data_IF_601652918585
#
_entry.id   IF_601652918585
#
_cell.length_a   1.000
_cell.length_b   1.000
_cell.length_c   1.000
_cell.angle_alpha   90.00
_cell.angle_beta   90.00
_cell.angle_gamma   90.00
#
_symmetry.space_group_name_H-M   'P 1'
#
loop_
_entity.id
_entity.type
_entity.pdbx_description
1 polymer ?
#
# COMPACT_ATOMS: atom_id res chain seq x y z
N UNK A 1 15.59 -26.84 -6.56
CA UNK A 1 14.63 -25.97 -7.83
C UNK A 1 12.90 -26.40 -7.95
N UNK A 2 12.35 -25.51 -7.11
CA UNK A 2 11.00 -25.69 -7.21
C UNK A 2 10.30 -25.91 -8.76
N UNK A 3 9.37 -26.72 -9.10
CA UNK A 3 8.33 -27.15 -9.90
C UNK A 3 6.97 -26.58 -9.84
N UNK A 4 6.77 -25.82 -10.68
CA UNK A 4 5.47 -25.86 -10.93
C UNK A 4 4.67 -26.32 -12.21
N UNK A 5 3.09 -26.75 -11.95
CA UNK A 5 2.07 -27.03 -12.88
C UNK A 5 1.97 -25.61 -14.03
N UNK A 6 2.19 -25.91 -14.78
CA UNK A 6 1.51 -24.88 -15.98
C UNK A 6 0.01 -25.37 -16.61
N UNK A 7 -0.66 -24.62 -16.15
CA UNK A 7 -2.40 -24.54 -16.67
C UNK A 7 -2.61 -24.11 -17.16
N UNK A 8 -3.74 -24.45 -18.13
CA UNK A 8 -4.54 -23.99 -19.47
C UNK A 8 -5.82 -23.05 -18.64
N UNK A 9 -6.66 -22.30 -19.35
CA UNK A 9 -7.45 -21.18 -18.39
C UNK A 9 -8.90 -22.46 -18.46
N UNK A 10 -8.76 -23.54 -18.21
CA UNK A 10 -9.70 -24.55 -17.78
C UNK A 10 -9.37 -25.60 -16.66
N UNK A 11 -7.97 -24.71 -16.69
CA UNK A 11 -7.83 -25.13 -15.17
C UNK A 11 -6.74 -26.78 -15.24
N UNK A 12 -6.46 -27.42 -16.78
CA UNK A 12 -5.99 -28.33 -16.73
C UNK A 12 -4.66 -28.29 -16.71
N UNK A 13 -3.90 -29.41 -16.38
CA UNK A 13 -1.97 -29.25 -16.54
C UNK A 13 -1.67 -29.17 -18.03
N UNK A 14 -0.99 -28.43 -18.78
CA UNK A 14 -0.11 -28.41 -19.97
C UNK A 14 1.29 -29.18 -20.00
N UNK A 15 1.40 -28.23 -18.45
CA UNK A 15 3.76 -28.57 -18.50
C UNK A 15 3.73 -28.52 -17.54
N UNK A 16 4.98 -28.62 -16.75
CA UNK A 16 5.98 -28.27 -15.87
C UNK A 16 6.48 -27.24 -16.02
N UNK A 17 6.71 -26.07 -15.37
CA UNK A 17 7.84 -25.11 -15.10
C UNK A 17 9.17 -25.33 -14.49
N UNK A 18 10.52 -25.40 -14.41
CA UNK A 18 10.86 -24.95 -13.18
C UNK A 18 11.94 -23.71 -12.93
N UNK A 19 11.03 -23.48 -11.39
CA UNK A 19 11.60 -21.92 -11.19
C UNK A 19 13.27 -21.86 -10.80
N UNK A 20 13.76 -20.57 -10.72
CA UNK A 20 14.87 -20.69 -10.73
C UNK A 20 15.50 -19.70 -9.09
N UNK A 21 15.79 -20.39 -8.35
CA UNK A 21 16.14 -20.82 -7.09
C UNK A 21 16.68 -19.43 -6.70
N UNK A 22 17.15 -19.20 -7.43
CA UNK A 22 18.30 -17.34 -6.95
C UNK A 22 16.95 -16.45 -6.80
N UNK A 23 15.50 -16.63 -7.28
CA UNK A 23 14.47 -15.77 -7.43
C UNK A 23 13.15 -16.23 -6.05
N UNK A 24 13.10 -17.62 -6.50
CA UNK A 24 11.97 -18.08 -5.72
C UNK A 24 12.25 -18.97 -4.90
N UNK A 25 13.68 -19.47 -4.84
CA UNK A 25 13.94 -20.63 -3.85
C UNK A 25 14.85 -19.91 -2.49
N UNK A 26 14.89 -18.49 -2.22
CA UNK A 26 15.22 -17.51 -1.19
C UNK A 26 14.50 -18.18 0.16
N UNK A 27 14.90 -17.72 1.12
CA UNK A 27 14.20 -18.04 2.47
C UNK A 27 13.49 -16.35 2.56
N UNK A 28 12.17 -16.21 2.75
CA UNK A 28 11.24 -15.12 3.14
C UNK A 28 12.19 -14.79 4.17
N UNK A 29 12.26 -13.12 4.19
CA UNK A 29 12.58 -11.78 5.27
C UNK A 29 11.26 -11.10 5.82
N UNK A 30 10.42 -11.66 6.55
CA UNK A 30 9.60 -10.75 6.77
C UNK A 30 9.93 -9.23 7.10
N UNK A 31 10.69 -9.22 7.81
CA UNK A 31 11.54 -7.78 8.04
C UNK A 31 11.76 -6.83 6.85
N UNK A 32 12.18 -7.83 6.32
CA UNK A 32 12.38 -6.52 4.78
C UNK A 32 11.20 -6.19 3.53
N UNK A 33 10.36 -7.28 3.99
CA UNK A 33 8.94 -7.30 3.27
C UNK A 33 8.52 -6.09 3.82
N UNK A 34 8.48 -6.14 5.27
CA UNK A 34 7.42 -5.17 6.30
C UNK A 34 7.96 -3.39 5.64
N UNK A 35 9.50 -3.34 5.62
CA UNK A 35 9.63 -2.19 5.37
C UNK A 35 10.08 -1.44 4.57
N UNK A 36 9.98 -2.57 2.88
CA UNK A 36 9.03 -2.17 2.14
C UNK A 36 7.52 -1.80 1.58
N UNK A 37 6.88 -2.07 2.41
CA UNK A 37 5.51 -1.68 2.26
C UNK A 37 5.53 -0.78 3.17
N UNK A 38 6.18 -0.56 4.28
CA UNK A 38 6.20 0.79 4.90
C UNK A 38 6.77 2.35 4.02
N UNK A 39 7.76 2.10 3.25
CA UNK A 39 8.33 2.86 2.52
C UNK A 39 7.74 3.19 1.48
N UNK A 40 6.55 2.33 0.78
CA UNK A 40 5.76 2.43 -0.26
C UNK A 40 4.46 2.99 0.62
N UNK A 41 3.92 2.84 1.20
CA UNK A 41 2.62 3.44 2.36
C UNK A 41 3.25 5.34 2.64
N UNK A 42 4.21 5.33 3.32
CA UNK A 42 5.06 6.49 2.96
C UNK A 42 5.40 7.60 2.22
N UNK A 43 5.53 6.69 0.87
CA UNK A 43 5.72 7.67 -0.10
C UNK A 43 4.46 7.74 -0.80
N UNK A 44 3.42 7.40 -0.45
CA UNK A 44 1.86 7.72 -0.88
C UNK A 44 1.11 8.81 -0.10
N UNK A 45 2.18 9.25 0.83
CA UNK A 45 1.14 10.39 1.87
C UNK A 45 1.28 11.95 1.04
N UNK A 46 0.70 12.77 1.22
CA UNK A 46 0.90 14.34 0.32
C UNK A 46 1.18 14.81 1.43
N UNK A 47 1.59 14.89 2.47
CA UNK A 47 1.98 15.06 4.03
C UNK A 47 1.56 16.77 3.67
N UNK A 48 -0.06 17.21 3.12
CA UNK A 48 -0.39 18.59 3.58
C UNK A 48 -1.14 19.21 4.65
N UNK A 49 -1.30 18.44 5.42
CA UNK A 49 -1.76 18.73 7.10
C UNK A 49 -0.98 19.80 7.34
N UNK A 50 -1.79 20.49 7.95
CA UNK A 50 -1.80 21.78 8.35
C UNK A 50 -2.75 22.78 9.85
N UNK A 51 -2.16 23.08 10.93
CA UNK A 51 -3.01 23.49 11.66
C UNK A 51 -2.11 24.54 12.22
N UNK A 52 -2.68 25.69 12.89
CA UNK A 52 -2.37 26.76 12.86
C UNK A 52 -1.83 26.48 14.74
N UNK A 53 -0.49 26.98 14.82
CA UNK A 53 0.34 27.44 16.22
C UNK A 53 -0.65 28.78 16.58
N UNK A 54 -0.53 28.75 18.04
CA UNK A 54 -0.80 30.07 18.71
C UNK A 54 -0.27 31.50 18.35
N UNK A 55 0.84 31.59 17.69
CA UNK A 55 1.47 32.79 16.83
C UNK A 55 0.45 32.79 15.68
N UNK A 56 -0.37 31.88 15.05
CA UNK A 56 -0.28 32.06 13.35
C UNK A 56 -1.91 32.38 13.62
N UNK A 57 -2.47 31.63 14.96
CA UNK A 57 -4.40 32.09 14.77
C UNK A 57 -4.54 33.79 14.83
N UNK A 58 -4.84 34.15 14.42
CA UNK A 58 -5.40 35.76 14.49
C UNK A 58 -6.26 36.11 15.91
N UNK A 59 -6.07 37.46 16.46
CA UNK A 59 -6.47 38.31 17.85
C UNK A 59 -5.34 37.92 18.56
N UNK A 60 -6.03 38.08 20.06
CA UNK A 60 -5.16 37.61 21.23
C UNK A 60 -4.23 38.76 22.06
N UNK A 61 -3.69 39.77 20.93
CA UNK A 61 -2.87 40.49 21.59
C UNK A 61 -3.22 41.38 22.86
N UNK A 62 -4.24 41.69 23.22
CA UNK A 62 -4.76 42.17 24.62
C UNK A 62 -4.80 41.27 25.60
N UNK A 63 -4.28 41.01 26.62
CA UNK A 63 -4.56 40.49 27.94
C UNK A 63 -5.88 40.39 28.43
N UNK A 64 -6.49 39.61 28.56
CA UNK A 64 -8.54 39.29 28.74
C UNK A 64 -9.08 39.68 29.91
N UNK A 65 -8.01 39.92 31.27
CA UNK A 65 -8.27 40.58 32.35
C UNK A 65 -6.52 40.68 33.08
N UNK A 66 -7.22 40.97 34.41
CA UNK A 66 -5.98 41.87 35.12
C UNK A 66 -5.68 40.42 35.74
N UNK A 67 -4.35 40.53 36.24
CA UNK A 67 -3.43 39.14 37.17
C UNK A 67 -4.33 39.10 38.12
N UNK A 68 -5.34 39.54 38.84
CA UNK A 68 -5.83 39.33 40.48
C UNK A 68 -6.99 40.28 40.46
N UNK A 69 -7.75 39.97 41.30
CA UNK A 69 -8.73 41.02 41.81
C UNK A 69 -9.95 40.44 40.50
N UNK A 70 -9.94 39.61 39.93
CA UNK A 70 -11.57 39.12 39.15
C UNK A 70 -12.04 38.21 39.41
N UNK A 71 -11.45 37.15 39.99
CA UNK A 71 -12.63 35.73 40.70
C UNK A 71 -11.99 35.16 39.54
N UNK A 72 -11.34 35.21 38.19
CA UNK A 72 -11.54 34.27 36.97
C UNK A 72 -9.67 34.20 36.91
N UNK A 73 -9.48 32.50 36.09
CA UNK A 73 -8.44 32.17 36.69
C UNK A 73 -7.24 32.94 35.39
N UNK A 74 -6.44 32.75 35.65
CA UNK A 74 -4.91 33.98 35.24
C UNK A 74 -4.80 32.89 33.87
N UNK A 75 -4.97 34.11 32.95
CA UNK A 75 -4.93 34.51 31.30
C UNK A 75 -4.19 35.21 31.09
N UNK A 76 -3.52 34.62 29.97
CA UNK A 76 -2.56 35.67 28.92
C UNK A 76 -3.07 36.74 27.54
N UNK A 77 -3.17 35.24 27.09
CA UNK A 77 -3.93 35.56 25.76
C UNK A 77 -5.25 34.58 25.22
N UNK A 78 -5.71 34.93 24.65
CA UNK A 78 -7.20 34.33 24.31
C UNK A 78 -7.00 33.05 23.13
N UNK A 79 -5.64 33.19 22.15
CA UNK A 79 -4.96 32.19 21.58
C UNK A 79 -4.42 31.07 21.97
N UNK A 80 -4.47 31.06 23.30
CA UNK A 80 -3.78 30.17 24.37
C UNK A 80 -4.33 28.81 23.95
N UNK A 81 -4.00 27.68 23.91
CA UNK A 81 -4.51 26.22 23.61
C UNK A 81 -5.64 25.93 24.36
N UNK A 82 -5.56 26.10 25.67
CA UNK A 82 -6.82 25.87 26.55
C UNK A 82 -7.86 26.47 25.81
N UNK A 83 -7.90 27.70 25.50
CA UNK A 83 -9.21 28.33 24.50
C UNK A 83 -9.74 27.75 23.94
N UNK A 84 -10.69 28.18 23.65
CA UNK A 84 -11.84 27.71 22.16
C UNK A 84 -11.32 28.55 21.27
N UNK A 85 -10.97 28.40 19.89
CA UNK A 85 -10.58 28.52 18.57
C UNK A 85 -8.96 29.05 18.90
N UNK A 86 -8.49 28.71 20.14
CA UNK A 86 -6.90 28.97 20.30
C UNK A 86 -5.93 28.30 19.53
N UNK A 87 -4.57 28.39 19.12
CA UNK A 87 -4.29 27.51 18.80
C UNK A 87 -3.58 26.04 19.09
N UNK A 88 -3.03 25.28 18.35
CA UNK A 88 -2.86 23.57 18.64
C UNK A 88 -1.78 23.61 19.08
N UNK A 89 -1.16 23.23 19.68
CA UNK A 89 -0.03 22.43 20.89
C UNK A 89 0.86 21.30 19.74
N UNK A 90 1.70 21.69 19.00
CA UNK A 90 2.46 19.95 18.39
C UNK A 90 1.84 20.86 17.33
N UNK A 91 1.72 21.48 16.86
CA UNK A 91 0.65 21.42 15.36
C UNK A 91 1.03 20.86 14.28
N UNK A 92 0.58 19.87 13.76
CA UNK A 92 0.69 19.46 12.42
C UNK A 92 1.33 20.31 11.29
N UNK A 93 2.53 20.13 10.55
CA UNK A 93 2.78 20.93 9.25
C UNK A 93 3.24 20.21 8.30
N UNK A 94 2.65 20.82 7.14
CA UNK A 94 3.06 20.26 6.11
C UNK A 94 4.68 19.71 5.85
N UNK A 95 4.39 18.39 5.66
CA UNK A 95 6.15 17.65 5.58
C UNK A 95 6.11 16.68 4.55
N UNK A 96 7.00 16.56 4.13
CA UNK A 96 7.52 15.32 2.63
C UNK A 96 7.76 13.88 3.94
N UNK A 97 7.23 13.09 3.74
CA UNK A 97 7.40 11.60 4.48
C UNK A 97 7.86 10.69 3.09
N UNK A 98 8.63 11.08 2.17
CA UNK A 98 9.02 10.04 1.37
C UNK A 98 10.43 9.58 1.93
N UNK A 99 10.94 8.52 1.41
CA UNK A 99 12.61 8.09 1.80
C UNK A 99 12.74 7.27 0.32
N UNK A 100 13.96 7.09 0.42
CA UNK A 100 14.68 5.79 -0.53
C UNK A 100 14.99 4.78 0.51
N UNK A 101 14.98 3.36 0.35
CA UNK A 101 15.40 2.26 0.69
C UNK A 101 16.48 1.91 -0.25
N UNK A 102 17.47 0.75 0.12
CA UNK A 102 18.45 0.64 -0.97
C UNK A 102 18.15 -0.35 -1.36
N UNK A 103 18.09 -0.34 -2.92
CA UNK A 103 17.82 -0.99 -3.77
C UNK A 103 18.24 -2.58 -3.79
N UNK A 104 19.06 -3.10 -3.05
CA UNK A 104 19.53 -4.49 -2.59
C UNK A 104 18.44 -4.93 -1.54
N UNK A 105 18.03 -3.94 -0.44
CA UNK A 105 16.55 -4.11 0.45
C UNK A 105 15.34 -4.51 -0.66
N UNK A 106 15.45 -3.55 -0.91
CA UNK A 106 13.90 -3.81 -2.73
C UNK A 106 14.01 -4.96 -3.31
N UNK A 107 14.82 -5.30 -3.61
CA UNK A 107 14.99 -6.68 -4.36
C UNK A 107 15.14 -7.84 -3.61
N UNK A 108 15.37 -7.70 -2.29
CA UNK A 108 15.35 -8.96 -1.69
C UNK A 108 14.07 -9.15 -1.18
N UNK A 109 13.33 -7.91 -0.87
CA UNK A 109 11.96 -7.88 -0.66
C UNK A 109 11.18 -8.61 -1.75
N UNK A 110 11.24 -8.16 -2.84
CA UNK A 110 10.47 -9.00 -3.93
C UNK A 110 10.66 -10.37 -4.00
N UNK A 111 12.00 -10.99 -3.86
CA UNK A 111 12.63 -12.35 -3.76
C UNK A 111 11.79 -13.14 -2.42
N UNK A 112 11.79 -12.22 -1.61
CA UNK A 112 11.45 -12.94 -0.29
C UNK A 112 9.82 -13.09 -0.32
N UNK A 113 9.09 -12.12 -1.17
CA UNK A 113 7.51 -12.06 -1.50
C UNK A 113 7.17 -13.64 -2.39
N UNK A 114 8.23 -13.76 -3.64
CA UNK A 114 7.87 -14.63 -4.56
C UNK A 114 8.04 -16.05 -3.85
N UNK A 115 9.13 -15.65 -2.88
CA UNK A 115 9.42 -17.35 -2.92
C UNK A 115 8.24 -17.54 -1.42
N UNK A 116 7.68 -16.73 -0.83
CA UNK A 116 6.61 -17.01 0.28
C UNK A 116 5.30 -17.70 -0.73
N UNK A 117 5.14 -16.79 -1.47
CA UNK A 117 3.96 -17.18 -2.62
C UNK A 117 4.68 -18.62 -3.09
N UNK A 118 5.47 -19.43 -3.49
CA UNK A 118 5.55 -20.81 -3.86
C UNK A 118 5.39 -21.36 -2.95
N UNK A 119 6.32 -21.15 -1.71
CA UNK A 119 5.76 -22.06 -0.12
C UNK A 119 4.78 -22.42 0.19
N UNK A 120 4.08 -21.11 0.04
CA UNK A 120 2.78 -21.04 0.51
C UNK A 120 1.44 -21.68 -0.56
N UNK A 121 2.45 -22.88 -1.68
CA UNK A 121 1.33 -22.61 -3.20
C UNK A 121 0.51 -22.08 -3.77
N UNK A 122 0.62 -20.65 -3.32
CA UNK A 122 -0.16 -19.50 -3.80
C UNK A 122 -0.30 -18.84 -5.46
N UNK A 123 1.39 -19.24 -5.88
CA UNK A 123 1.57 -19.34 -6.81
C UNK A 123 0.29 -19.86 -8.37
N UNK A 124 -0.08 -19.30 -9.01
CA UNK A 124 0.13 -20.24 -9.70
C UNK A 124 0.35 -19.60 -11.38
N UNK A 125 0.51 -20.94 -12.25
CA UNK A 125 1.07 -20.19 -13.35
C UNK A 125 0.38 -21.12 -14.59
N UNK A 126 -0.35 -19.91 -15.55
CA UNK A 126 -0.64 -20.47 -16.87
C UNK A 126 -0.22 -20.05 -17.79
N UNK A 127 -0.58 -20.66 -18.64
CA UNK A 127 0.52 -20.94 -20.34
C UNK A 127 -0.01 -19.87 -21.40
N UNK A 128 -0.80 -19.10 -21.05
CA UNK A 128 -2.01 -18.12 -21.80
C UNK A 128 -3.02 -18.31 -21.37
N UNK A 129 -3.26 -16.47 -21.30
CA UNK A 129 -4.46 -15.86 -20.86
C UNK A 129 -5.27 -15.30 -22.35
N UNK A 130 -5.44 -16.50 -23.19
CA UNK A 130 -6.52 -15.41 -24.15
C UNK A 130 -7.99 -15.02 -24.31
N UNK A 131 -7.81 -13.61 -24.45
CA UNK A 131 -9.05 -13.21 -24.49
C UNK A 131 -9.38 -12.48 -25.62
N UNK A 132 -10.69 -12.75 -26.75
CA UNK A 132 -10.06 -11.57 -27.72
C UNK A 132 -11.23 -10.62 -27.62
N UNK A 133 -12.29 -10.66 -27.02
CA UNK A 133 -13.11 -9.60 -26.30
C UNK A 133 -13.37 -8.75 -24.98
N UNK A 134 -13.83 -8.16 -24.94
CA UNK A 134 -14.05 -7.46 -23.90
C UNK A 134 -15.22 -8.61 -22.97
N UNK A 135 -14.81 -9.20 -21.85
CA UNK A 135 -15.90 -10.28 -21.32
C UNK A 135 -15.27 -10.71 -19.87
N UNK A 136 -15.90 -9.81 -19.03
CA UNK A 136 -15.82 -10.65 -17.69
C UNK A 136 -16.25 -11.99 -17.12
N UNK A 137 -17.12 -12.49 -17.96
CA UNK A 137 -17.42 -14.09 -17.55
C UNK A 137 -16.91 -14.34 -17.85
N UNK A 138 -15.76 -14.63 -19.18
CA UNK A 138 -15.06 -15.72 -19.59
C UNK A 138 -13.59 -15.30 -18.34
N UNK A 139 -13.14 -14.10 -17.77
CA UNK A 139 -12.18 -14.09 -16.83
C UNK A 139 -12.39 -14.55 -15.48
N UNK A 140 -13.79 -14.92 -14.97
CA UNK A 140 -14.50 -14.92 -13.78
C UNK A 140 -14.19 -16.57 -14.04
N UNK A 141 -14.88 -17.00 -15.20
CA UNK A 141 -15.35 -18.66 -15.15
C UNK A 141 -13.63 -19.30 -15.15
N UNK A 142 -12.52 -18.29 -15.90
CA UNK A 142 -10.78 -19.22 -15.94
C UNK A 142 -10.67 -18.80 -14.48
N UNK A 143 -10.89 -17.23 -13.56
CA UNK A 143 -10.43 -17.50 -11.76
C UNK A 143 -10.73 -18.75 -11.05
N UNK A 144 -12.70 -18.96 -11.52
CA UNK A 144 -12.44 -19.99 -10.79
C UNK A 144 -12.41 -21.58 -11.12
N UNK A 145 -12.00 -21.95 -12.42
CA UNK A 145 -11.64 -23.43 -12.36
C UNK A 145 -10.20 -23.65 -12.34
N UNK A 146 -9.29 -22.38 -12.07
CA UNK A 146 -8.19 -22.19 -11.51
C UNK A 146 -7.74 -22.34 -9.90
N UNK A 147 -9.47 -22.06 -9.26
CA UNK A 147 -9.43 -22.10 -7.84
C UNK A 147 -8.38 -21.24 -7.46
N UNK A 148 -8.34 -19.70 -7.97
CA UNK A 148 -7.96 -18.35 -7.75
C UNK A 148 -8.42 -17.83 -6.12
N UNK A 149 -7.76 -17.21 -5.45
CA UNK A 149 -8.21 -16.53 -4.23
C UNK A 149 -8.88 -15.41 -4.42
N UNK A 150 -9.55 -15.19 -3.53
CA UNK A 150 -10.40 -13.69 -3.77
C UNK A 150 -9.94 -12.57 -4.33
N UNK A 151 -8.96 -12.31 -3.20
CA UNK A 151 -7.46 -11.28 -4.03
C UNK A 151 -6.41 -11.85 -4.63
N UNK A 152 -6.39 -11.92 -5.79
CA UNK A 152 -5.62 -12.58 -7.01
C UNK A 152 -5.03 -11.42 -7.43
N UNK A 153 -3.53 -10.95 -7.85
CA UNK A 153 -2.84 -10.37 -8.51
C UNK A 153 -2.33 -11.44 -10.17
N UNK A 154 -2.85 -10.76 -11.01
CA UNK A 154 -2.85 -11.33 -12.52
C UNK A 154 -1.67 -10.62 -13.04
N UNK A 155 -0.38 -11.20 -13.87
CA UNK A 155 1.01 -10.66 -14.52
C UNK A 155 0.68 -11.20 -15.66
N UNK A 156 0.39 -10.18 -16.60
CA UNK A 156 0.75 -10.43 -18.34
C UNK A 156 2.35 -10.00 -18.64
N UNK A 157 2.40 -11.11 -19.70
CA UNK A 157 3.75 -10.77 -20.33
C UNK A 157 3.70 -9.42 -21.00
N UNK A 158 2.33 -9.24 -22.10
CA UNK A 158 2.42 -8.41 -22.85
C UNK A 158 1.04 -7.63 -22.52
N UNK A 159 0.59 -5.93 -23.53
CA UNK A 159 -0.19 -5.33 -22.74
C UNK A 159 -1.38 -5.81 -23.75
N UNK A 160 -1.77 -7.16 -23.18
CA UNK A 160 -3.48 -7.59 -23.52
C UNK A 160 -4.65 -6.50 -22.82
N UNK A 161 -5.19 -5.29 -23.64
CA UNK A 161 -6.24 -4.69 -23.07
C UNK A 161 -7.40 -5.28 -23.02
N UNK A 162 -7.83 -6.36 -23.98
CA UNK A 162 -9.05 -7.22 -23.63
C UNK A 162 -8.92 -8.09 -22.10
N UNK A 163 -7.83 -8.75 -21.77
CA UNK A 163 -7.71 -9.38 -20.56
C UNK A 163 -7.42 -8.35 -19.12
N UNK A 164 -7.05 -7.40 -19.63
CA UNK A 164 -6.82 -6.26 -18.14
C UNK A 164 -8.13 -5.59 -17.72
N UNK A 165 -8.86 -5.27 -19.15
CA UNK A 165 -10.06 -4.49 -18.91
C UNK A 165 -11.09 -5.20 -18.18
N UNK A 166 -11.16 -6.78 -19.14
CA UNK A 166 -11.96 -7.48 -18.71
C UNK A 166 -11.57 -8.22 -16.96
N UNK A 167 -10.82 -7.72 -16.30
CA UNK A 167 -10.53 -8.50 -15.40
C UNK A 167 -10.46 -7.54 -14.00
N UNK A 168 -10.64 -6.00 -14.71
CA UNK A 168 -10.26 -4.51 -13.53
C UNK A 168 -12.26 -4.38 -13.02
N UNK A 169 -12.72 -5.09 -13.24
CA UNK A 169 -14.11 -5.20 -13.36
C UNK A 169 -14.46 -6.10 -12.53
N UNK A 170 -13.98 -7.12 -12.18
CA UNK A 170 -13.96 -8.20 -10.71
C UNK A 170 -13.94 -7.64 -9.68
N UNK A 171 -14.77 -7.40 -8.34
CA UNK A 171 -14.34 -7.10 -7.17
C UNK A 171 -13.75 -7.92 -6.28
#
# INVERSE_FOLDING_TARGET
MAKLAVLDMAGNKVGDIKLNDAVFGIEPNAVVMHEAVVNYLANQRQGTQSTLTRTEVSGGGKKPWRQKGTGHARQGSTRAPQWRHGGIVHAPKPRDYSYVINKKERRLALKSALSDKVLNGSLIVLDAMTVDTYSTKTVAACLNEIVAAQKTLIVLEDNNSFAVNSAANIA
#
